data_IF_072682128494
#
_entry.id   IF_072682128494
#
_cell.length_a   1.000
_cell.length_b   1.000
_cell.length_c   1.000
_cell.angle_alpha   90.00
_cell.angle_beta   90.00
_cell.angle_gamma   90.00
#
_symmetry.space_group_name_H-M   'P 1'
#
loop_
_entity.id
_entity.type
_entity.pdbx_description
1 polymer ?
#
# COMPACT_ATOMS: atom_id res chain seq x y z
N UNK A 1 -28.40 -6.62 12.62
CA UNK A 1 -28.62 -4.99 13.01
C UNK A 1 -27.88 -4.92 11.81
N UNK A 2 -27.83 -3.58 11.01
CA UNK A 2 -27.37 -2.95 10.20
C UNK A 2 -26.14 -2.14 10.75
N UNK A 3 -25.09 -2.61 10.14
CA UNK A 3 -23.89 -1.78 10.54
C UNK A 3 -23.64 -0.57 9.56
N UNK A 4 -22.53 0.15 10.19
CA UNK A 4 -21.41 1.52 9.22
C UNK A 4 -20.33 0.58 8.95
N UNK A 5 -20.44 0.01 7.54
CA UNK A 5 -18.64 -0.37 7.30
C UNK A 5 -18.08 0.65 6.32
N UNK A 6 -17.12 0.49 6.43
CA UNK A 6 -16.44 1.78 5.92
C UNK A 6 -15.26 0.83 5.15
N UNK A 7 -15.49 0.94 3.94
CA UNK A 7 -14.62 0.20 3.22
C UNK A 7 -13.66 1.17 2.42
N UNK A 8 -12.65 0.94 3.00
CA UNK A 8 -11.31 1.87 2.18
C UNK A 8 -10.18 0.91 1.90
N UNK A 9 -10.70 1.46 0.38
CA UNK A 9 -9.97 0.48 -1.02
C UNK A 9 -8.91 0.95 -1.84
N UNK A 10 -8.25 2.11 -1.43
CA UNK A 10 -6.88 2.73 -1.32
C UNK A 10 -6.98 4.17 -2.01
N UNK A 11 -6.33 4.80 -3.15
CA UNK A 11 -5.81 4.19 -3.58
C UNK A 11 -4.44 3.68 -3.29
N UNK A 12 -3.70 2.91 -4.03
CA UNK A 12 -2.50 2.29 -3.11
C UNK A 12 -1.38 3.51 -3.57
N UNK A 13 -0.14 3.61 -2.63
CA UNK A 13 0.65 4.92 -2.28
C UNK A 13 -0.01 6.24 -1.99
N UNK A 14 -1.01 6.38 -0.98
CA UNK A 14 -1.64 7.76 -0.96
C UNK A 14 -1.72 7.38 0.75
N UNK A 15 -0.56 6.73 1.37
CA UNK A 15 -0.42 6.66 2.71
C UNK A 15 -1.35 5.50 3.46
N UNK A 16 -1.13 4.57 2.64
CA UNK A 16 -2.51 3.53 3.19
C UNK A 16 -1.84 2.93 4.42
N UNK A 17 -0.54 2.51 4.49
CA UNK A 17 0.79 1.91 4.98
C UNK A 17 0.50 2.71 6.60
N UNK A 18 0.51 4.10 6.66
CA UNK A 18 0.58 5.23 7.81
C UNK A 18 -1.04 4.68 8.65
N UNK A 19 -2.16 5.12 7.98
CA UNK A 19 -3.59 4.63 8.38
C UNK A 19 -3.68 3.20 8.88
N UNK A 20 -2.91 2.29 8.41
CA UNK A 20 -3.13 0.91 8.42
C UNK A 20 -2.33 0.93 9.69
N UNK A 21 -1.87 1.27 9.90
CA UNK A 21 -0.90 1.32 10.97
C UNK A 21 -1.37 2.52 12.65
N UNK A 22 -1.43 3.44 12.24
CA UNK A 22 -2.67 3.96 13.43
C UNK A 22 -3.69 3.25 13.95
N UNK A 23 -4.78 3.10 12.93
CA UNK A 23 -5.72 2.30 13.44
C UNK A 23 -5.07 1.03 13.83
N UNK A 24 -4.23 0.10 13.78
CA UNK A 24 -3.73 -1.30 14.28
C UNK A 24 -3.36 -0.53 15.59
N UNK A 25 -2.65 0.39 15.66
CA UNK A 25 -1.85 0.57 17.27
C UNK A 25 -3.08 1.22 18.49
N UNK A 26 -4.19 1.84 17.79
CA UNK A 26 -5.48 2.45 18.59
C UNK A 26 -6.94 1.24 18.50
N UNK A 27 -6.35 -0.08 17.94
CA UNK A 27 -7.40 -0.87 17.89
C UNK A 27 -8.51 -1.09 19.22
N UNK A 28 -7.80 -0.63 20.32
CA UNK A 28 -8.24 -1.00 21.65
C UNK A 28 -9.01 0.33 22.58
N UNK A 29 -8.34 1.71 21.76
CA UNK A 29 -9.22 2.83 21.87
C UNK A 29 -10.38 3.39 20.95
N UNK A 30 -10.25 3.00 19.56
CA UNK A 30 -11.13 2.51 18.86
C UNK A 30 -12.27 1.91 19.28
N UNK A 31 -12.24 0.23 19.42
CA UNK A 31 -13.13 -0.63 20.35
C UNK A 31 -14.16 0.50 21.44
N UNK A 32 -13.46 1.12 22.12
CA UNK A 32 -13.65 1.50 23.41
C UNK A 32 -15.02 2.75 22.71
N UNK A 33 -15.35 2.91 22.01
CA UNK A 33 -16.21 3.99 21.04
C UNK A 33 -16.80 3.63 20.25
N UNK A 34 -16.82 2.25 19.81
CA UNK A 34 -18.16 1.48 19.28
C UNK A 34 -17.16 1.74 17.51
N UNK A 35 -15.75 1.63 17.18
CA UNK A 35 -15.51 1.31 16.02
C UNK A 35 -14.15 0.14 16.00
N UNK A 36 -14.69 -0.86 15.36
CA UNK A 36 -14.01 -1.68 15.19
C UNK A 36 -12.90 -2.30 13.93
N UNK A 37 -12.16 -2.57 14.31
CA UNK A 37 -11.11 -2.71 13.35
C UNK A 37 -10.89 -4.64 12.98
N UNK A 38 -11.59 -5.57 12.56
CA UNK A 38 -11.40 -6.39 12.45
C UNK A 38 -9.89 -7.49 12.38
N UNK A 39 -9.85 -8.14 13.02
CA UNK A 39 -8.38 -9.04 13.17
C UNK A 39 -8.41 -10.41 13.51
N UNK A 40 -7.77 -10.78 13.61
CA UNK A 40 -7.68 -12.68 13.77
C UNK A 40 -6.75 -12.66 15.22
N UNK A 41 -6.42 -11.73 15.92
CA UNK A 41 -5.60 -11.37 17.10
C UNK A 41 -5.17 -10.21 17.10
N UNK A 42 -4.76 -9.70 17.90
CA UNK A 42 -4.63 -8.11 19.02
C UNK A 42 -3.66 -7.99 17.57
N UNK A 43 -3.44 -6.56 17.56
CA UNK A 43 -2.09 -6.17 16.78
C UNK A 43 -1.95 -6.91 15.29
N UNK A 44 -2.40 -7.85 14.57
CA UNK A 44 -2.85 -8.34 13.39
C UNK A 44 -3.70 -7.83 12.33
N UNK A 45 -4.08 -6.61 12.61
CA UNK A 45 -5.05 -6.23 11.71
C UNK A 45 -5.01 -6.12 9.84
N UNK A 46 -3.19 -5.08 9.79
CA UNK A 46 -2.96 -4.88 8.61
C UNK A 46 -2.89 -6.69 7.54
N UNK A 47 -2.51 -7.33 8.16
CA UNK A 47 -2.22 -8.58 7.55
C UNK A 47 -3.02 -9.15 7.49
N UNK A 48 -4.61 -9.33 8.34
CA UNK A 48 -5.98 -9.72 7.76
C UNK A 48 -6.67 -9.47 7.25
N UNK A 49 -6.29 -8.17 6.72
CA UNK A 49 -7.12 -7.14 5.68
C UNK A 49 -6.63 -7.25 4.93
N UNK A 50 -5.25 -7.36 4.51
CA UNK A 50 -4.58 -8.05 3.32
C UNK A 50 -5.07 -9.70 2.78
N UNK A 51 -5.20 -10.50 3.77
CA UNK A 51 -6.03 -11.53 3.32
C UNK A 51 -6.67 -11.98 2.64
N UNK A 52 -7.81 -10.82 4.04
CA UNK A 52 -9.17 -10.75 3.12
C UNK A 52 -9.39 -10.40 1.74
N UNK A 53 -8.64 -9.19 1.48
CA UNK A 53 -8.62 -8.68 0.02
C UNK A 53 -7.99 -9.90 -0.73
N UNK A 54 -7.14 -10.47 -0.72
CA UNK A 54 -6.43 -11.14 -1.49
C UNK A 54 -7.57 -12.57 -1.88
N UNK A 55 -8.29 -13.08 -0.44
CA UNK A 55 -9.16 -14.57 -0.85
C UNK A 55 -10.75 -13.23 -1.87
N UNK A 56 -11.01 -12.59 -1.48
CA UNK A 56 -11.59 -11.88 -2.13
C UNK A 56 -11.35 -11.38 -4.11
N UNK A 57 -10.11 -11.43 -3.92
CA UNK A 57 -10.01 -11.06 -5.40
C UNK A 57 -9.12 -12.05 -6.59
N UNK A 58 -9.68 -13.59 -5.45
CA UNK A 58 -9.07 -14.80 -6.06
C UNK A 58 -7.33 -15.18 -6.32
N UNK A 59 -6.28 -14.02 -5.27
CA UNK A 59 -5.33 -13.86 -5.63
C UNK A 59 -4.25 -14.42 -4.04
N UNK A 60 -3.03 -14.98 -4.83
CA UNK A 60 -2.04 -16.29 -3.68
C UNK A 60 -0.92 -15.70 -3.84
N UNK A 61 -0.44 -14.39 -3.71
CA UNK A 61 0.82 -13.83 -3.49
C UNK A 61 1.50 -13.23 -2.28
N UNK A 62 2.42 -13.10 -2.00
CA UNK A 62 3.17 -12.86 -0.57
C UNK A 62 3.01 -13.67 0.60
N UNK A 63 2.83 -14.83 0.33
CA UNK A 63 2.65 -15.83 1.24
C UNK A 63 2.69 -17.52 0.81
N UNK A 64 2.62 -18.49 1.62
CA UNK A 64 2.34 -20.17 0.91
C UNK A 64 1.39 -19.84 -0.01
N UNK A 65 0.59 -20.59 -0.76
CA UNK A 65 -0.37 -21.18 -1.85
C UNK A 65 -1.30 -21.61 -0.72
N UNK A 66 -2.38 -20.82 -1.15
CA UNK A 66 -3.51 -20.87 -0.10
C UNK A 66 -3.25 -20.43 1.48
N UNK A 67 -2.60 -19.12 1.78
CA UNK A 67 -2.85 -18.77 2.29
C UNK A 67 -3.58 -17.49 3.06
N UNK A 68 -4.45 -17.00 2.07
CA UNK A 68 -5.69 -16.43 1.97
C UNK A 68 -6.69 -16.80 2.40
N UNK A 69 -6.99 -18.34 1.55
CA UNK A 69 -8.43 -18.88 1.63
C UNK A 69 -8.98 -18.63 2.98
N UNK A 70 -10.13 -18.65 2.57
CA UNK A 70 -11.23 -18.14 3.63
C UNK A 70 -11.16 -17.27 4.29
N UNK A 71 -10.28 -15.94 4.25
CA UNK A 71 -10.53 -15.10 5.09
C UNK A 71 -11.08 -13.75 4.87
N UNK A 72 -11.82 -13.78 3.32
CA UNK A 72 -12.89 -12.53 3.05
C UNK A 72 -14.49 -13.30 3.83
N UNK A 73 -14.26 -15.07 3.88
CA UNK A 73 -15.83 -15.13 4.96
C UNK A 73 -15.63 -14.84 6.31
N UNK A 74 -14.21 -15.26 7.19
CA UNK A 74 -13.61 -15.07 7.87
C UNK A 74 -13.51 -13.61 8.32
N UNK A 75 -13.49 -12.68 7.49
CA UNK A 75 -13.71 -10.99 7.44
C UNK A 75 -15.36 -10.73 7.94
N UNK A 76 -16.14 -11.13 6.60
CA UNK A 76 -17.61 -10.93 7.48
C UNK A 76 -18.58 -11.79 8.57
N UNK A 77 -17.61 -12.65 9.06
CA UNK A 77 -18.25 -13.17 10.23
C UNK A 77 -17.71 -11.62 11.35
N UNK A 78 -16.85 -11.40 11.08
CA UNK A 78 -16.56 -10.56 11.99
C UNK A 78 -17.19 -9.07 12.21
N UNK A 79 -17.30 -8.64 10.77
CA UNK A 79 -18.77 -7.06 10.51
C UNK A 79 -19.55 -7.87 11.53
N UNK A 80 -20.20 -9.11 10.44
CA UNK A 80 -21.34 -9.30 11.39
C UNK A 80 -21.37 -9.16 13.11
N UNK A 81 -20.32 -9.70 13.76
CA UNK A 81 -20.70 -9.45 15.06
C UNK A 81 -20.32 -8.38 15.76
N UNK A 82 -19.38 -7.55 15.10
CA UNK A 82 -19.38 -5.75 15.35
C UNK A 82 -20.24 -5.62 16.14
N UNK A 83 -19.99 -4.39 16.94
CA UNK A 83 -20.80 -3.36 17.35
C UNK A 83 -20.37 -2.29 17.31
N UNK A 84 -21.38 -1.18 16.55
CA UNK A 84 -20.88 0.20 15.51
C UNK A 84 -20.40 0.11 14.53
N UNK A 85 -19.39 1.12 14.44
CA UNK A 85 -18.96 0.73 12.89
C UNK A 85 -17.85 0.08 12.43
N UNK A 86 -17.70 -0.52 11.68
CA UNK A 86 -16.44 -1.11 11.03
C UNK A 86 -15.62 -0.56 10.37
N UNK A 87 -14.74 -0.84 10.39
CA UNK A 87 -13.29 0.04 9.15
C UNK A 87 -12.42 -1.38 8.62
N UNK A 88 -12.60 -1.35 7.24
CA UNK A 88 -12.28 -2.57 6.18
C UNK A 88 -11.11 -1.69 5.81
N UNK A 89 -9.85 -1.93 5.32
CA UNK A 89 -8.96 -1.11 5.19
C UNK A 89 -7.91 -2.09 3.84
N UNK A 90 -7.82 -1.77 2.53
CA UNK A 90 -6.53 -2.88 2.11
C UNK A 90 -6.48 -1.94 0.67
N UNK A 91 -5.48 -1.19 0.14
CA UNK A 91 -5.52 -0.52 -1.20
C UNK A 91 -5.89 -1.16 -2.25
N UNK A 92 -5.51 -2.64 -2.61
CA UNK A 92 -5.29 -3.78 -3.11
C UNK A 92 -6.85 -3.91 -3.73
N UNK A 93 -7.77 -3.33 -3.43
CA UNK A 93 -9.28 -3.20 -3.54
C UNK A 93 -9.45 -2.79 -4.75
N UNK A 94 -8.71 -1.57 -4.50
CA UNK A 94 -8.86 -0.41 -6.07
C UNK A 94 -8.40 -1.10 -7.27
N UNK A 95 -7.77 -2.42 -7.63
CA UNK A 95 -7.62 -2.87 -8.78
C UNK A 95 -8.85 -4.08 -9.18
N UNK A 96 -9.54 -4.27 -8.20
CA UNK A 96 -10.73 -5.42 -8.43
C UNK A 96 -11.50 -4.95 -9.41
N UNK A 97 -11.51 -6.46 -9.47
CA UNK A 97 -12.36 -7.00 -11.28
C UNK A 97 -14.07 -6.57 -10.74
N UNK A 98 -15.24 -6.42 -11.79
CA UNK A 98 -16.09 -6.03 -11.45
C UNK A 98 -16.87 -6.94 -11.05
N UNK A 99 -16.85 -8.38 -10.90
CA UNK A 99 -17.37 -9.40 -10.52
C UNK A 99 -16.99 -9.65 -8.83
N UNK A 100 -15.79 -8.95 -8.86
CA UNK A 100 -15.08 -8.92 -7.26
C UNK A 100 -15.93 -8.06 -6.53
N UNK A 101 -15.75 -6.95 -7.43
CA UNK A 101 -16.80 -5.66 -6.44
C UNK A 101 -17.93 -6.16 -6.46
N UNK A 102 -18.48 -6.52 -7.63
CA UNK A 102 -19.90 -7.31 -7.05
C UNK A 102 -20.28 -7.96 -6.37
N UNK A 103 -19.47 -9.34 -5.36
CA UNK A 103 -19.16 -10.31 -4.43
C UNK A 103 -19.22 -9.52 -3.00
N UNK A 104 -18.08 -8.72 -3.17
CA UNK A 104 -18.02 -7.60 -1.83
C UNK A 104 -18.82 -7.02 -1.70
N UNK A 105 -19.96 -6.62 -2.64
CA UNK A 105 -20.98 -5.03 -2.10
C UNK A 105 -22.24 -6.32 -2.02
N UNK A 106 -22.59 -7.50 -2.48
CA UNK A 106 -23.70 -8.15 -2.30
C UNK A 106 -23.02 -9.33 -0.66
N UNK A 107 -22.25 -9.41 -0.43
CA UNK A 107 -21.40 -9.70 0.78
C UNK A 107 -21.99 -9.26 2.25
N UNK A 108 -21.71 -7.98 1.61
CA UNK A 108 -22.08 -6.62 2.90
C UNK A 108 -23.63 -5.82 2.70
N UNK A 109 -24.42 -6.40 1.66
CA UNK A 109 -25.61 -5.85 1.29
C UNK A 109 -26.41 -5.48 2.63
N UNK A 110 -26.72 -6.06 3.80
CA UNK A 110 -27.19 -6.36 5.11
C UNK A 110 -26.51 -4.90 6.13
N UNK A 111 -25.70 -4.03 5.57
CA UNK A 111 -24.71 -3.48 6.28
C UNK A 111 -25.23 -1.83 5.83
N UNK A 112 -24.57 -0.88 6.11
CA UNK A 112 -24.63 0.41 5.49
C UNK A 112 -23.04 0.45 4.97
N UNK A 113 -22.82 0.06 3.74
CA UNK A 113 -21.38 0.30 3.08
C UNK A 113 -20.97 1.67 2.55
N UNK A 114 -20.29 1.91 3.33
CA UNK A 114 -19.27 3.66 2.57
C UNK A 114 -18.03 3.31 2.02
N UNK A 115 -17.71 3.60 0.81
CA UNK A 115 -16.47 3.62 -0.14
C UNK A 115 -15.64 4.54 0.24
N UNK A 116 -14.69 4.25 0.57
CA UNK A 116 -13.37 5.47 1.13
C UNK A 116 -12.24 5.08 0.20
N UNK A 117 -11.77 6.17 -1.07
CA UNK A 117 -10.82 6.63 -1.80
C UNK A 117 -10.18 7.07 -1.53
N UNK A 118 -8.80 7.36 -0.75
CA UNK A 118 -7.44 8.30 -1.09
C UNK A 118 -7.09 8.47 -2.53
N UNK A 119 -6.82 9.74 -2.43
CA UNK A 119 -6.64 10.52 -4.29
C UNK A 119 -5.30 11.04 -3.70
N UNK A 120 -4.32 11.22 -4.59
CA UNK A 120 -2.89 11.37 -5.16
C UNK A 120 -2.75 12.07 -5.82
N UNK A 121 -2.24 13.58 -6.18
CA UNK A 121 -1.76 14.27 -7.25
C UNK A 121 -0.60 12.58 -8.43
N UNK A 122 -1.11 12.47 -9.52
CA UNK A 122 -0.35 11.73 -10.41
C UNK A 122 1.15 11.93 -10.22
N UNK A 123 1.71 13.25 -10.15
CA UNK A 123 3.24 13.85 -10.41
C UNK A 123 3.86 12.90 -9.05
N UNK A 124 3.48 12.65 -7.73
CA UNK A 124 4.01 12.10 -6.36
C UNK A 124 3.43 10.74 -6.45
N UNK A 125 2.44 10.60 -7.39
CA UNK A 125 2.01 8.14 -6.82
C UNK A 125 2.29 7.93 -8.66
N UNK A 126 3.03 8.07 -9.77
CA UNK A 126 3.30 7.56 -10.21
C UNK A 126 4.61 6.98 -9.89
N UNK A 127 5.77 8.16 -9.73
CA UNK A 127 6.99 7.80 -9.16
C UNK A 127 7.16 6.31 -8.08
N UNK A 128 5.84 6.65 -6.89
CA UNK A 128 6.15 5.09 -6.05
C UNK A 128 5.20 4.21 -6.04
N UNK A 129 4.15 4.53 -7.03
CA UNK A 129 3.29 3.39 -7.79
C UNK A 129 4.91 2.11 -8.85
N UNK A 130 5.44 2.78 -9.44
CA UNK A 130 6.85 2.59 -9.84
C UNK A 130 7.60 1.89 -9.33
N UNK A 131 8.33 2.51 -8.06
CA UNK A 131 8.92 1.60 -7.49
C UNK A 131 8.30 0.67 -6.61
N UNK A 132 7.14 0.78 -5.93
CA UNK A 132 6.57 -0.13 -5.32
C UNK A 132 6.48 -1.60 -6.46
N UNK A 133 6.57 -1.18 -8.43
CA UNK A 133 5.97 -2.32 -8.79
C UNK A 133 7.99 -2.77 -8.91
N UNK A 134 8.65 -2.21 -8.50
CA UNK A 134 10.22 -2.39 -9.17
C UNK A 134 10.14 -3.66 -7.57
N UNK A 135 9.75 -3.29 -6.40
CA UNK A 135 9.49 -3.94 -5.04
C UNK A 135 9.01 -5.42 -5.52
N UNK A 136 8.21 -5.39 -6.12
CA UNK A 136 7.54 -6.78 -6.53
C UNK A 136 7.91 -7.43 -7.58
N UNK A 137 9.08 -7.30 -8.26
CA UNK A 137 9.76 -8.02 -8.87
C UNK A 137 9.97 -7.59 -10.76
N UNK A 138 9.08 -6.29 -10.52
CA UNK A 138 9.00 -5.76 -11.81
C UNK A 138 10.63 -5.59 -12.40
N UNK A 139 10.83 -5.46 -13.52
CA UNK A 139 11.89 -5.25 -14.12
C UNK A 139 12.02 -3.55 -15.27
N UNK A 140 10.48 -3.07 -15.01
CA UNK A 140 10.62 -1.99 -15.83
C UNK A 140 11.09 -0.89 -16.05
N UNK A 141 11.70 0.03 -16.88
CA UNK A 141 12.18 1.07 -16.55
C UNK A 141 11.21 2.46 -16.37
N UNK A 142 11.28 3.13 -15.89
CA UNK A 142 10.17 4.42 -15.28
C UNK A 142 9.67 5.04 -16.58
N UNK A 143 10.44 5.67 -17.86
CA UNK A 143 9.86 5.77 -18.97
C UNK A 143 8.71 4.45 -19.60
N UNK A 144 9.37 3.25 -19.19
CA UNK A 144 8.26 2.35 -20.03
C UNK A 144 6.88 2.15 -18.90
N UNK A 145 7.06 2.16 -18.16
CA UNK A 145 6.13 2.17 -16.77
C UNK A 145 4.86 3.41 -17.00
N UNK A 146 5.34 4.55 -17.31
CA UNK A 146 4.61 5.62 -17.80
C UNK A 146 4.13 5.84 -19.02
N UNK A 147 4.79 5.21 -19.91
CA UNK A 147 4.52 4.71 -21.70
C UNK A 147 3.12 3.88 -21.50
N UNK A 148 3.23 2.82 -20.42
CA UNK A 148 1.92 1.43 -20.52
C UNK A 148 0.82 2.47 -19.77
N UNK A 149 1.08 3.29 -18.97
CA UNK A 149 -0.31 3.75 -18.18
C UNK A 149 -0.52 4.89 -19.49
N UNK A 150 -0.07 5.54 -19.83
CA UNK A 150 -0.74 6.73 -20.69
C UNK A 150 -1.41 5.79 -22.26
N UNK A 151 -0.83 4.78 -22.34
CA UNK A 151 -1.29 4.03 -23.89
C UNK A 151 -2.19 2.80 -22.87
N UNK A 152 -2.75 3.06 -21.84
CA UNK A 152 -3.95 2.62 -21.00
C UNK A 152 -3.87 0.82 -21.55
N UNK A 153 -2.26 0.23 -21.80
CA UNK A 153 -2.59 -0.89 -20.97
C UNK A 153 -2.80 -1.54 -19.69
N UNK A 154 -3.51 -2.42 -19.47
CA UNK A 154 -3.88 -2.77 -18.20
C UNK A 154 -3.00 -3.30 -17.28
N UNK A 155 -2.80 -2.87 -16.39
CA UNK A 155 -1.97 -3.79 -15.16
C UNK A 155 -2.62 -2.80 -14.20
N UNK A 156 -2.10 -3.59 -12.87
CA UNK A 156 -2.76 -3.46 -11.43
C UNK A 156 -2.78 -1.73 -11.26
N UNK A 157 -1.32 -1.09 -11.48
CA UNK A 157 -1.74 0.37 -10.79
C UNK A 157 -2.00 1.24 -12.01
N UNK A 158 -2.88 1.39 -13.31
CA UNK A 158 -3.29 1.40 -14.34
C UNK A 158 -4.94 1.47 -13.96
N UNK A 159 -5.01 0.19 -13.48
CA UNK A 159 -6.50 0.13 -13.01
C UNK A 159 -6.71 0.71 -11.55
N UNK A 160 -5.84 0.51 -10.46
CA UNK A 160 -5.91 1.25 -9.07
C UNK A 160 -5.75 2.59 -8.79
N UNK A 161 -5.56 3.50 -9.83
CA UNK A 161 -5.19 4.99 -9.65
C UNK A 161 -6.41 5.67 -10.97
N UNK A 162 -7.44 5.01 -11.77
CA UNK A 162 -8.24 5.90 -12.16
C UNK A 162 -9.23 6.29 -11.44
N UNK A 163 -9.27 7.03 -10.77
CA UNK A 163 -10.31 7.53 -9.62
C UNK A 163 -11.79 7.23 -10.14
N UNK A 164 -12.03 7.93 -11.35
CA UNK A 164 -13.28 7.64 -11.81
C UNK A 164 -13.73 6.66 -12.34
N UNK A 165 -13.03 5.69 -13.05
CA UNK A 165 -13.21 3.82 -12.68
C UNK A 165 -13.10 3.54 -11.96
N UNK A 166 -12.76 3.44 -11.38
CA UNK A 166 -12.80 2.81 -9.54
C UNK A 166 -13.74 3.40 -8.92
N UNK A 167 -14.36 4.78 -8.43
CA UNK A 167 -15.17 4.50 -7.83
C UNK A 167 -16.73 4.44 -8.62
N UNK A 168 -16.92 4.87 -9.96
CA UNK A 168 -17.78 4.22 -10.49
C UNK A 168 -18.17 3.19 -10.62
N UNK A 169 -17.17 2.10 -10.87
CA UNK A 169 -17.31 0.53 -10.60
C UNK A 169 -17.72 0.22 -9.08
N UNK A 170 -16.88 0.76 -7.79
CA UNK A 170 -17.47 0.72 -6.41
C UNK A 170 -18.63 1.04 -6.18
N UNK A 171 -19.12 2.42 -6.27
CA UNK A 171 -20.27 2.99 -6.24
C UNK A 171 -21.14 2.71 -7.08
N UNK A 172 -21.29 1.79 -7.65
CA UNK A 172 -22.42 1.55 -8.83
C UNK A 172 -23.96 1.37 -8.29
N UNK A 173 -23.80 1.11 -6.90
CA UNK A 173 -24.98 0.62 -6.44
C UNK A 173 -25.75 1.52 -4.80
N UNK A 174 -24.03 2.53 -4.65
CA UNK A 174 -24.40 3.54 -3.23
C UNK A 174 -24.66 4.50 -3.97
N UNK A 175 -25.54 5.67 -2.73
CA UNK A 175 -25.91 6.99 -2.79
C UNK A 175 -24.70 7.70 -3.27
N UNK A 176 -24.27 8.58 -3.64
CA UNK A 176 -23.07 9.77 -3.57
C UNK A 176 -22.38 9.80 -2.57
N UNK A 177 -23.07 10.13 -1.12
CA UNK A 177 -22.41 10.55 0.19
C UNK A 177 -22.35 9.68 0.75
N UNK A 178 -22.51 8.23 0.05
CA UNK A 178 -21.57 6.93 0.52
C UNK A 178 -20.28 6.95 0.05
N UNK A 179 -19.89 7.57 -0.70
CA UNK A 179 -18.74 8.13 -1.38
C UNK A 179 -17.65 8.54 -1.20
N UNK A 180 -16.74 8.25 -0.38
CA UNK A 180 -15.95 9.21 0.48
C UNK A 180 -14.33 9.50 -0.59
N UNK A 181 -14.01 11.09 -0.97
CA UNK A 181 -12.69 10.94 -1.66
C UNK A 181 -11.17 11.70 -0.65
N UNK A 182 -11.16 10.92 0.20
CA UNK A 182 -9.86 11.33 0.76
C UNK A 182 -8.83 12.14 -0.27
N UNK A 183 -8.76 13.29 -0.05
CA UNK A 183 -7.07 13.76 -0.81
C UNK A 183 -6.22 13.92 -0.25
N UNK A 184 -4.82 13.51 -0.44
CA UNK A 184 -3.52 13.38 -0.26
C UNK A 184 -2.76 15.09 -0.07
N UNK A 185 -3.27 15.63 1.46
CA UNK A 185 -2.55 17.03 1.15
C UNK A 185 -1.02 17.16 0.40
N UNK A 186 -0.23 18.28 0.13
CA UNK A 186 0.92 18.90 -0.48
C UNK A 186 1.59 18.74 0.90
N UNK A 187 1.81 19.28 1.60
CA UNK A 187 1.81 19.80 3.40
C UNK A 187 1.16 18.96 4.40
N UNK A 188 2.00 18.36 5.19
CA UNK A 188 1.62 17.35 6.58
C UNK A 188 0.90 18.76 7.46
N UNK A 189 0.80 19.26 7.13
CA UNK A 189 -0.06 20.53 8.14
C UNK A 189 0.62 20.89 9.70
N UNK A 190 0.52 21.79 10.23
CA UNK A 190 1.32 21.92 11.44
C UNK A 190 1.63 21.11 12.69
N UNK A 191 1.11 20.01 12.66
CA UNK A 191 1.27 19.21 13.27
C UNK A 191 1.57 17.62 12.94
N UNK A 192 1.76 17.53 11.52
CA UNK A 192 2.29 16.46 10.48
C UNK A 192 1.39 15.35 10.12
N UNK A 193 0.37 15.94 10.53
CA UNK A 193 -1.06 14.30 10.92
C UNK A 193 -2.22 15.04 10.08
N UNK A 194 -2.04 16.09 9.33
CA UNK A 194 -3.53 16.43 8.41
C UNK A 194 -3.90 15.49 7.86
N UNK A 195 -3.28 14.42 7.13
CA UNK A 195 -3.56 13.18 6.05
C UNK A 195 -4.62 12.23 7.82
N UNK A 196 -3.97 12.21 8.57
CA UNK A 196 -5.13 11.34 9.49
C UNK A 196 -5.90 11.45 10.17
N UNK A 197 -6.36 13.07 10.21
CA UNK A 197 -7.74 14.08 10.96
C UNK A 197 -8.32 13.61 9.30
N UNK A 198 -7.94 13.58 8.02
CA UNK A 198 -8.91 13.41 7.07
C UNK A 198 -9.10 12.06 6.92
N UNK A 199 -8.49 11.11 7.21
CA UNK A 199 -9.21 9.80 7.61
C UNK A 199 -10.06 9.67 8.70
N UNK A 200 -9.94 10.09 9.22
CA UNK A 200 -10.61 10.55 10.83
C UNK A 200 -12.00 10.95 10.45
N UNK A 201 -12.06 12.46 10.14
CA UNK A 201 -13.08 12.76 9.34
C UNK A 201 -14.22 11.81 8.14
N UNK A 202 -13.43 11.21 7.38
CA UNK A 202 -13.95 9.92 6.44
C UNK A 202 -14.54 8.88 7.18
N UNK A 203 -13.99 8.53 8.57
CA UNK A 203 -14.58 7.11 8.89
C UNK A 203 -15.43 7.26 9.91
N UNK A 204 -15.94 8.75 10.07
CA UNK A 204 -16.48 9.51 11.36
C UNK A 204 -15.53 8.84 13.12
N UNK A 205 -14.32 8.65 12.73
CA UNK A 205 -13.54 9.04 14.08
C UNK A 205 -13.62 10.27 14.96
N UNK A 206 -13.27 9.74 16.22
CA UNK A 206 -12.58 11.43 16.66
C UNK A 206 -11.13 11.36 16.87
N UNK A 207 -10.40 12.06 16.25
CA UNK A 207 -8.99 11.48 16.57
C UNK A 207 -8.67 11.47 17.95
N UNK A 208 -9.40 11.82 19.15
CA UNK A 208 -8.63 11.89 20.60
C UNK A 208 -9.04 10.71 20.69
N UNK A 209 -10.06 9.83 20.03
CA UNK A 209 -10.01 8.04 20.00
C UNK A 209 -8.74 7.28 19.89
N UNK A 210 -7.65 7.95 18.97
CA UNK A 210 -6.55 7.21 18.39
C UNK A 210 -5.72 8.27 18.73
N UNK A 211 -5.00 8.16 19.55
CA UNK A 211 -4.01 8.92 19.65
C UNK A 211 -2.67 8.73 19.39
N UNK A 212 -2.04 7.30 19.20
CA UNK A 212 -0.73 6.77 19.04
C UNK A 212 -0.84 6.89 17.58
N UNK A 213 0.64 7.97 17.07
CA UNK A 213 0.99 8.01 15.66
C UNK A 213 1.76 6.63 15.12
N UNK A 214 1.44 6.61 13.61
CA UNK A 214 2.73 5.58 13.63
C UNK A 214 3.70 5.75 13.43
N UNK A 215 4.16 4.51 14.05
CA UNK A 215 5.80 4.28 14.21
C UNK A 215 6.42 3.99 12.92
N UNK A 216 5.88 3.36 11.89
CA UNK A 216 6.49 3.06 10.24
C UNK A 216 7.10 4.47 9.42
N UNK A 217 8.22 4.32 9.36
CA UNK A 217 8.73 5.19 8.56
C UNK A 217 8.11 5.33 7.12
N UNK A 218 8.09 5.88 6.20
CA UNK A 218 7.10 5.67 4.93
C UNK A 218 8.02 6.55 4.02
N UNK A 219 9.51 6.21 4.18
CA UNK A 219 10.85 6.62 3.10
C UNK A 219 10.39 5.84 2.05
N UNK A 220 10.44 6.34 0.93
CA UNK A 220 10.73 6.20 -0.47
C UNK A 220 12.26 6.16 -1.16
N UNK A 221 12.31 4.88 -1.84
CA UNK A 221 13.74 4.30 -2.54
C UNK A 221 13.96 5.48 -3.33
N UNK A 222 15.71 5.81 -3.10
CA UNK A 222 16.13 6.55 -4.17
C UNK A 222 16.02 5.88 -5.29
N UNK A 223 16.88 6.88 -6.74
CA UNK A 223 16.92 6.66 -8.09
C UNK A 223 18.09 5.66 -7.95
N UNK A 224 19.47 5.72 -7.29
CA UNK A 224 20.36 4.62 -7.38
C UNK A 224 19.85 3.07 -6.51
N UNK A 225 18.89 2.52 -5.68
CA UNK A 225 18.46 2.42 -4.93
C UNK A 225 17.29 1.50 -5.43
N UNK A 226 16.80 2.21 -6.41
CA UNK A 226 15.29 1.66 -7.36
C UNK A 226 16.22 1.42 -8.18
N UNK A 227 17.21 1.66 -9.18
CA UNK A 227 17.67 1.38 -10.53
C UNK A 227 18.40 -0.27 -9.83
N UNK A 228 19.42 -0.71 -8.66
CA UNK A 228 20.11 -1.56 -7.95
C UNK A 228 18.71 -2.82 -7.82
N UNK A 229 17.99 -2.56 -7.19
CA UNK A 229 16.87 -3.41 -7.14
C UNK A 229 16.11 -3.78 -8.45
N UNK A 230 15.69 -2.76 -9.80
CA UNK A 230 15.38 -3.51 -10.92
C UNK A 230 16.18 -4.62 -11.20
N UNK A 231 17.89 -4.05 -11.59
CA UNK A 231 18.68 -4.72 -12.28
C UNK A 231 18.98 -6.58 -11.43
N UNK A 232 19.01 -6.07 -10.45
CA UNK A 232 18.83 -7.63 -9.16
C UNK A 232 17.51 -8.24 -9.69
N UNK A 233 16.72 -7.75 -9.78
CA UNK A 233 15.30 -8.23 -10.00
C UNK A 233 15.06 -9.24 -11.83
N UNK A 234 16.33 -8.07 -12.67
CA UNK A 234 16.51 -9.18 -13.87
C UNK A 234 17.25 -9.85 -14.06
N UNK A 235 18.36 -10.21 -12.97
CA UNK A 235 18.96 -11.38 -13.26
C UNK A 235 18.55 -12.40 -11.65
N UNK A 236 17.79 -12.03 -11.26
CA UNK A 236 17.16 -13.29 -10.18
C UNK A 236 16.14 -14.18 -11.69
N UNK A 237 15.84 -15.42 -11.30
CA UNK A 237 14.87 -16.79 -11.91
C UNK A 237 13.72 -16.04 -11.43
N UNK A 238 12.61 -16.46 -12.32
CA UNK A 238 10.85 -16.25 -12.30
C UNK A 238 10.44 -16.94 -11.09
N UNK A 239 10.79 -17.84 -11.16
CA UNK A 239 10.58 -18.79 -9.82
C UNK A 239 11.07 -17.89 -8.31
N UNK A 240 11.63 -17.25 -8.08
CA UNK A 240 12.39 -16.12 -7.11
C UNK A 240 11.35 -15.25 -6.89
N UNK A 241 10.66 -14.89 -7.54
CA UNK A 241 10.32 -13.80 -7.18
C UNK A 241 8.65 -13.94 -6.84
N UNK A 242 8.39 -15.09 -6.88
CA UNK A 242 7.38 -16.07 -6.53
C UNK A 242 7.17 -16.39 -5.15
N UNK A 243 8.41 -16.77 -4.91
CA UNK A 243 8.93 -17.32 -3.40
C UNK A 243 8.49 -16.22 -2.36
N UNK A 244 7.82 -16.85 -1.15
CA UNK A 244 7.85 -16.08 0.10
C UNK A 244 9.09 -15.63 0.76
N UNK A 245 10.49 -16.37 0.46
CA UNK A 245 11.90 -16.05 0.68
C UNK A 245 12.27 -14.29 -0.30
N UNK A 246 11.40 -14.49 -1.52
CA UNK A 246 11.43 -12.86 -2.11
C UNK A 246 11.11 -11.91 -1.32
N UNK A 247 9.66 -11.98 -0.76
CA UNK A 247 9.32 -11.43 0.30
C UNK A 247 9.68 -10.56 1.36
N UNK A 248 10.63 -11.66 1.80
CA UNK A 248 11.16 -11.48 2.92
C UNK A 248 12.73 -11.03 3.32
N UNK A 249 13.70 -11.43 2.00
CA UNK A 249 14.97 -11.09 2.29
C UNK A 249 14.98 -9.79 0.85
N UNK A 250 14.35 -9.72 -0.35
CA UNK A 250 14.03 -8.37 -1.14
C UNK A 250 13.20 -7.07 -0.76
N UNK A 251 11.72 -7.53 -0.61
CA UNK A 251 10.91 -6.32 -0.46
C UNK A 251 11.23 -5.99 1.41
N UNK A 252 11.55 -6.62 2.40
CA UNK A 252 11.91 -6.18 3.56
C UNK A 252 12.60 -5.78 4.25
N UNK A 253 13.56 -6.98 3.62
CA UNK A 253 14.92 -6.49 4.44
C UNK A 253 15.65 -5.42 3.38
N UNK A 254 16.10 -6.13 2.33
CA UNK A 254 16.73 -5.19 1.40
C UNK A 254 15.90 -4.09 0.80
N UNK A 255 15.06 -3.68 0.28
CA UNK A 255 14.23 -2.50 0.13
C UNK A 255 13.50 -1.95 1.29
N UNK A 256 13.06 -2.19 2.11
CA UNK A 256 12.61 -1.32 3.14
C UNK A 256 13.20 -1.19 4.74
N UNK A 257 14.27 -1.93 4.85
CA UNK A 257 14.99 -1.69 6.22
C UNK A 257 16.42 -1.20 5.71
N UNK A 258 16.98 -1.68 4.65
CA UNK A 258 18.82 -1.22 3.63
C UNK A 258 18.73 -0.41 2.44
N UNK A 259 17.68 -0.21 1.96
CA UNK A 259 17.80 0.57 1.00
C UNK A 259 17.08 1.89 1.32
N UNK A 260 16.11 1.96 1.62
CA UNK A 260 15.30 3.11 2.34
C UNK A 260 15.94 3.80 3.42
N UNK A 261 16.99 3.01 4.36
CA UNK A 261 17.70 4.16 5.07
C UNK A 261 18.96 4.93 4.64
N UNK A 262 18.96 4.97 3.36
CA UNK A 262 20.02 5.56 2.53
C UNK A 262 19.71 7.00 2.33
N UNK A 263 20.49 8.29 2.58
CA UNK A 263 20.38 9.72 2.00
C UNK A 263 20.56 9.16 0.66
N UNK A 264 19.38 9.67 0.19
CA UNK A 264 19.16 9.13 -1.77
C UNK A 264 18.24 10.48 -2.43
N UNK A 265 18.79 10.38 -4.29
CA UNK A 265 18.04 11.64 -4.17
C UNK A 265 16.24 10.96 -4.81
N UNK A 266 15.60 11.40 -4.21
CA UNK A 266 14.23 10.72 -4.85
C UNK A 266 13.86 11.05 -6.82
N UNK A 267 13.11 9.71 -6.37
CA UNK A 267 12.42 9.03 -8.24
C UNK A 267 11.40 10.18 -8.06
N UNK A 268 11.40 11.20 -9.17
CA UNK A 268 10.28 12.18 -9.75
C UNK A 268 10.00 12.23 -11.02
N UNK A 269 8.43 12.56 -11.33
CA UNK A 269 8.01 12.51 -12.51
C UNK A 269 9.10 13.66 -13.53
N UNK A 270 9.14 13.29 -14.47
CA UNK A 270 10.05 13.83 -15.81
C UNK A 270 9.33 14.85 -16.22
N UNK A 271 10.11 16.06 -16.34
CA UNK A 271 9.20 17.64 -16.20
C UNK A 271 8.81 17.74 -17.17
N UNK A 272 8.78 16.87 -18.48
CA UNK A 272 7.98 16.72 -19.52
C UNK A 272 6.48 15.81 -19.64
N UNK A 273 6.61 15.42 -18.49
CA UNK A 273 4.98 14.28 -18.02
C UNK A 273 4.28 15.26 -17.16
N UNK A 274 4.43 16.23 -16.77
CA UNK A 274 3.55 17.42 -15.69
C UNK A 274 2.20 18.10 -16.50
N UNK A 275 2.53 17.86 -17.93
CA UNK A 275 1.18 18.21 -18.22
C UNK A 275 0.36 17.42 -18.20
N UNK A 276 0.75 15.91 -18.66
CA UNK A 276 -0.51 14.55 -18.54
C UNK A 276 -0.95 14.73 -17.17
N UNK A 277 -0.14 14.81 -15.87
CA UNK A 277 -0.03 14.86 -14.81
C UNK A 277 -1.23 15.83 -14.04
N UNK A 278 -1.09 16.99 -14.76
CA UNK A 278 -2.26 18.19 -14.63
C UNK A 278 -3.51 18.10 -15.08
N UNK A 279 -3.59 17.53 -16.36
CA UNK A 279 -4.45 17.12 -17.21
C UNK A 279 -5.51 16.11 -16.83
N UNK A 280 -4.76 15.02 -15.89
CA UNK A 280 -5.33 13.97 -15.41
C UNK A 280 -5.65 14.45 -13.85
N UNK A 281 -5.43 15.61 -12.88
CA UNK A 281 -5.85 16.11 -12.17
C UNK A 281 -6.70 16.58 -12.18
N UNK A 282 -7.07 17.67 -12.97
CA UNK A 282 -7.95 18.32 -13.90
C UNK A 282 -9.51 17.31 -14.19
N UNK A 283 -9.49 16.23 -14.73
CA UNK A 283 -10.03 15.49 -15.06
C UNK A 283 -10.88 14.93 -13.93
N UNK A 284 -9.80 13.97 -12.85
CA UNK A 284 -10.86 13.63 -11.69
C UNK A 284 -11.28 14.81 -11.10
N UNK A 285 -11.06 16.03 -10.61
CA UNK A 285 -11.96 17.05 -10.23
C UNK A 285 -12.88 17.77 -10.64
N UNK A 286 -13.29 17.03 -12.08
CA UNK A 286 -14.18 17.63 -12.65
C UNK A 286 -15.64 16.74 -12.52
N UNK A 287 -14.20 14.75 -12.78
CA UNK A 287 -15.52 14.04 -12.55
C UNK A 287 -15.98 13.99 -10.95
N UNK A 288 -14.99 14.66 -9.89
CA UNK A 288 -15.44 14.69 -8.37
C UNK A 288 -16.89 15.57 -8.20
N UNK A 289 -16.64 16.71 -9.06
CA UNK A 289 -17.51 17.55 -8.71
C UNK A 289 -18.90 17.53 -9.53
N UNK A 290 -19.02 16.59 -10.70
CA UNK A 290 -20.02 16.40 -11.38
C UNK A 290 -20.79 14.78 -10.72
N UNK A 291 -20.00 14.60 -9.86
CA UNK A 291 -20.89 13.06 -9.13
C UNK A 291 -21.10 12.90 -8.03
N UNK A 292 -21.45 14.21 -7.28
CA UNK A 292 -21.85 14.12 -6.10
C UNK A 292 -21.17 13.57 -4.44
N UNK A 293 -20.15 13.09 -5.25
CA UNK A 293 -19.35 12.21 -4.01
C UNK A 293 -19.12 13.34 -2.98
N UNK A 294 -18.63 12.58 -1.31
CA UNK A 294 -18.05 13.49 -0.40
C UNK A 294 -16.56 13.54 -0.42
N UNK A 295 -16.44 14.55 -0.34
CA UNK A 295 -14.72 15.41 -0.27
C UNK A 295 -14.14 15.55 0.97
N UNK A 296 -13.15 15.14 1.09
CA UNK A 296 -12.56 15.33 2.17
C UNK A 296 -11.21 15.23 2.41
N UNK A 297 -11.17 16.85 2.37
CA UNK A 297 -10.04 17.52 2.31
C UNK A 297 -9.62 18.52 0.92
N UNK A 298 -8.69 19.14 0.34
CA UNK A 298 -8.72 20.22 -0.68
C UNK A 298 -8.59 19.13 -2.12
N UNK A 299 -9.34 19.50 -3.52
CA UNK A 299 -9.32 19.39 -4.15
C UNK A 299 -8.11 19.53 -5.26
N UNK A 300 -7.21 21.44 -4.49
CA UNK A 300 -6.13 21.11 -5.44
C UNK A 300 -5.13 20.66 -4.63
N UNK A 301 -5.33 19.69 -3.98
CA UNK A 301 -4.49 18.99 -3.96
C UNK A 301 -4.06 17.66 -4.84
N UNK A 302 -4.81 16.93 -5.98
CA UNK A 302 -4.77 16.48 -6.91
C UNK A 302 -4.36 17.10 -8.21
N UNK A 303 -3.72 18.60 -7.98
CA UNK A 303 -3.25 19.52 -8.61
C UNK A 303 -1.67 19.04 -8.51
N UNK A 304 -0.81 18.88 -9.34
CA UNK A 304 1.00 18.42 -9.45
C UNK A 304 1.26 20.11 -9.26
N UNK A 305 1.93 19.98 -7.90
CA UNK A 305 2.98 20.99 -7.96
C UNK A 305 4.26 20.94 -8.86
N UNK A 306 4.55 21.66 -9.73
CA UNK A 306 5.89 21.81 -10.34
C UNK A 306 6.75 21.91 -9.79
N UNK A 307 8.01 21.23 -10.04
CA UNK A 307 9.26 21.46 -9.43
C UNK A 307 9.73 23.11 -9.91
N UNK A 308 10.49 24.14 -9.23
CA UNK A 308 11.13 25.09 -9.26
C UNK A 308 12.26 25.09 -11.01
N UNK A 309 12.28 26.60 -10.93
CA UNK A 309 13.44 26.83 -12.01
C UNK A 309 14.74 25.85 -12.18
N UNK A 310 15.08 25.63 -10.63
CA UNK A 310 16.32 25.12 -10.71
C UNK A 310 16.38 24.13 -9.95
N UNK A 311 15.46 23.41 -9.70
CA UNK A 311 15.20 22.25 -9.34
C UNK A 311 15.77 20.75 -10.27
N UNK A 312 16.90 20.37 -9.84
CA UNK A 312 17.20 19.12 -10.68
C UNK A 312 17.10 18.25 -10.70
N UNK A 313 16.06 17.57 -12.10
CA UNK A 313 15.62 16.26 -12.31
C UNK A 313 16.69 15.39 -12.15
N UNK A 314 16.36 14.30 -12.09
CA UNK A 314 17.59 12.63 -12.26
C UNK A 314 16.57 11.62 -13.13
N UNK A 315 17.24 11.38 -14.03
CA UNK A 315 16.64 10.45 -14.85
C UNK A 315 17.07 8.82 -13.60
N UNK A 316 16.02 8.13 -13.69
CA UNK A 316 16.07 7.23 -12.78
C UNK A 316 16.44 6.09 -13.35
N UNK A 317 16.45 5.94 -15.04
CA UNK A 317 16.34 5.31 -15.78
C UNK A 317 18.22 5.36 -16.33
N UNK A 318 18.80 6.31 -15.65
CA UNK A 318 20.16 6.57 -16.36
C UNK A 318 20.91 7.05 -15.10
N UNK A 319 21.14 6.03 -13.97
CA UNK A 319 21.58 6.38 -13.12
C UNK A 319 23.35 6.06 -13.08
N UNK A 320 24.24 7.06 -12.39
CA UNK A 320 25.78 6.91 -12.56
C UNK A 320 26.17 5.46 -12.05
N UNK A 321 26.77 4.75 -12.42
CA UNK A 321 27.86 3.75 -11.53
C UNK A 321 28.16 3.38 -10.40
N UNK A 322 29.13 5.16 -9.87
CA UNK A 322 29.57 4.99 -8.61
C UNK A 322 28.02 5.41 -7.66
N UNK A 323 26.92 5.54 -7.71
CA UNK A 323 25.85 5.44 -6.68
C UNK A 323 25.42 4.12 -6.29
N UNK A 324 24.98 3.58 -7.65
CA UNK A 324 24.27 2.54 -7.45
C UNK A 324 25.49 1.58 -7.12
N UNK A 325 27.13 1.39 -7.05
CA UNK A 325 28.03 1.05 -6.76
C UNK A 325 27.86 0.81 -4.80
N UNK A 326 27.61 2.13 -4.88
CA UNK A 326 27.28 2.29 -3.21
C UNK A 326 26.17 1.37 -2.39
N UNK A 327 25.21 1.68 -3.29
CA UNK A 327 23.89 0.64 -2.87
C UNK A 327 24.22 -0.87 -3.01
N UNK A 328 25.02 -1.17 -3.35
CA UNK A 328 25.11 -2.37 -4.07
C UNK A 328 25.93 -2.86 -2.82
N UNK A 329 26.94 -2.34 -2.11
CA UNK A 329 27.92 -2.85 -1.48
C UNK A 329 27.28 -2.58 0.40
N UNK A 330 26.18 -1.35 0.42
CA UNK A 330 25.58 -2.04 1.49
C UNK A 330 25.00 -2.63 1.52
N UNK A 331 24.13 -2.96 0.55
CA UNK A 331 23.14 -4.14 0.86
C UNK A 331 23.85 -5.56 0.70
N UNK A 332 25.29 -5.63 -0.10
CA UNK A 332 26.09 -6.89 0.10
C UNK A 332 26.41 -7.38 1.43
N UNK A 333 26.63 -6.26 2.34
CA UNK A 333 26.86 -5.89 3.66
C UNK A 333 25.98 -6.83 4.66
N UNK A 334 24.56 -6.34 4.19
CA UNK A 334 23.64 -6.86 5.02
C UNK A 334 23.36 -8.09 4.84
N UNK A 335 23.00 -8.61 3.63
CA UNK A 335 22.79 -10.10 3.22
C UNK A 335 23.96 -10.80 3.73
N UNK A 336 25.05 -10.45 3.94
CA UNK A 336 26.37 -11.13 4.44
C UNK A 336 26.26 -11.14 5.82
N UNK A 337 25.68 -10.42 6.86
CA UNK A 337 25.18 -10.28 7.52
C UNK A 337 24.34 -11.44 8.59
N UNK A 338 23.16 -11.14 7.82
CA UNK A 338 21.91 -12.02 7.58
C UNK A 338 22.17 -13.50 7.61
N UNK A 339 22.96 -13.44 6.22
CA UNK A 339 23.44 -15.05 5.55
C UNK A 339 23.82 -15.96 6.73
N UNK A 340 25.51 -15.05 7.69
CA UNK A 340 25.91 -15.55 8.78
C UNK A 340 25.14 -15.91 10.23
N UNK A 341 24.38 -15.25 10.54
CA UNK A 341 23.15 -14.93 10.90
C UNK A 341 22.28 -16.38 11.33
N UNK A 342 21.85 -16.41 10.12
CA UNK A 342 20.55 -17.51 10.20
C UNK A 342 21.65 -18.43 9.13
N UNK A 343 22.86 -19.56 9.24
CA UNK A 343 23.70 -19.92 9.27
C UNK A 343 24.15 -20.52 10.75
N UNK A 344 24.42 -19.31 11.83
CA UNK A 344 24.21 -19.64 13.49
C UNK A 344 23.32 -19.83 13.93
N UNK A 345 22.40 -19.54 13.45
CA UNK A 345 20.44 -19.94 14.06
C UNK A 345 20.38 -21.44 13.60
N UNK A 346 20.95 -22.07 12.60
CA UNK A 346 20.48 -22.91 12.20
C UNK A 346 21.25 -24.33 12.83
N UNK A 347 22.54 -23.82 13.06
CA UNK A 347 23.71 -25.12 14.16
C UNK A 347 23.32 -25.11 14.97
N UNK A 348 22.77 -23.99 15.54
CA UNK A 348 22.26 -23.91 17.49
C UNK A 348 20.89 -24.85 17.06
N UNK A 349 20.07 -24.85 16.07
CA UNK A 349 18.84 -25.29 16.17
C UNK A 349 19.15 -26.87 16.05
N UNK A 350 20.56 -27.29 15.03
CA UNK A 350 20.69 -28.84 14.85
C UNK A 350 21.46 -29.11 16.29
N UNK A 351 22.38 -28.58 16.59
CA UNK A 351 22.86 -28.78 18.13
C UNK A 351 22.01 -29.35 18.95
N UNK A 352 21.15 -28.21 19.84
CA UNK A 352 19.88 -28.58 20.29
C UNK A 352 18.86 -30.09 19.66
N UNK A 353 18.80 -29.81 18.46
CA UNK A 353 18.21 -31.13 18.41
C UNK A 353 18.70 -32.89 18.26
N UNK A 354 19.81 -32.78 17.91
CA UNK A 354 20.57 -33.86 18.29
C UNK A 354 21.02 -33.90 20.33
N UNK A 355 20.77 -32.82 20.82
CA UNK A 355 20.83 -32.84 22.21
C UNK A 355 19.67 -33.84 23.07
N UNK A 356 18.96 -33.00 22.15
CA UNK A 356 17.06 -33.31 22.41
C UNK A 356 16.67 -34.78 22.39
N UNK A 357 18.08 -35.09 21.26
CA UNK A 357 17.49 -36.92 20.91
C UNK A 357 18.62 -37.73 21.68
N UNK A 358 19.43 -37.19 22.26
CA UNK A 358 20.44 -38.24 22.97
C UNK A 358 19.55 -38.33 24.72
N UNK A 359 19.23 -37.09 24.96
CA UNK A 359 18.08 -37.51 26.07
C UNK A 359 17.18 -37.97 26.10
N UNK A 360 16.21 -38.08 24.88
CA UNK A 360 15.23 -38.92 25.12
C UNK A 360 15.61 -40.57 24.89
N UNK A 361 16.74 -40.89 24.28
CA UNK A 361 16.96 -42.23 23.85
C UNK A 361 17.51 -42.91 25.34
N UNK A 362 18.32 -42.24 26.25
CA UNK A 362 18.51 -42.40 27.76
C UNK A 362 17.49 -42.54 28.49
#
# INVERSE_FOLDING_TARGET
>A
MSRVVHLHIGAPKTGTTYLQDRLRLNTAGLAKHGVTIPATRPGQTDMFHFRAALDLLDQDWGGAPGHAKGAWDAMLRRVDRAEGNVVISHEILAGAKPDKIAKAMNDLADHEVHVVYSARDLARQMPAAWQESIKQGRTWSFRRFINRYEGGRTFFFRQALDLPEVLTAWGAKLPPERIHVVTVPHDRGPNGDELWLRFCRAFGIDPAWAPLDSERDNRSLGIAETSLLRKLNRRLELGVHRDPVYDNLIRELLAQEVLVARDAWPVQLPPERYDLAEQQGERWIEWIRGSGVDVVGDLDDLRPRRPGADDEWRNPDRVRAKLELGAALDALAVMTREAAESRARSSLGGKLRTTARRLRDR
#
